data_IF_890538661934
#
_entry.id   IF_890538661934
#
_cell.length_a   1.000
_cell.length_b   1.000
_cell.length_c   1.000
_cell.angle_alpha   90.00
_cell.angle_beta   90.00
_cell.angle_gamma   90.00
#
_symmetry.space_group_name_H-M   'P 1'
#
loop_
_entity.id
_entity.type
_entity.pdbx_description
1 polymer ?
#
# COMPACT_ATOMS: atom_id res chain seq x y z
N UNK A 1 11.74 -30.04 -19.28
CA UNK A 1 11.89 -30.96 -17.58
C UNK A 1 12.08 -29.71 -16.97
N UNK A 2 11.53 -29.28 -15.62
CA UNK A 2 12.10 -28.25 -14.73
C UNK A 2 11.54 -29.02 -13.18
N UNK A 3 12.07 -27.50 -12.40
CA UNK A 3 11.99 -28.11 -10.91
C UNK A 3 12.48 -29.29 -10.19
N UNK A 4 13.80 -29.06 -10.67
CA UNK A 4 15.10 -30.47 -10.19
C UNK A 4 15.33 -29.87 -8.79
N UNK A 5 15.89 -28.60 -9.09
CA UNK A 5 16.62 -28.02 -7.79
C UNK A 5 16.33 -26.43 -7.52
N UNK A 6 16.78 -26.37 -6.75
CA UNK A 6 16.97 -24.54 -6.30
C UNK A 6 18.44 -24.02 -7.29
N UNK A 7 18.32 -23.03 -7.37
CA UNK A 7 19.56 -22.22 -8.60
C UNK A 7 20.52 -22.22 -7.65
N UNK A 8 20.39 -20.65 -6.86
CA UNK A 8 21.68 -19.98 -6.21
C UNK A 8 21.41 -20.19 -4.92
N UNK A 9 22.20 -20.80 -4.04
CA UNK A 9 22.16 -20.47 -2.72
C UNK A 9 23.61 -19.24 -2.32
N UNK A 10 23.34 -18.50 -1.25
CA UNK A 10 23.99 -17.49 -1.20
C UNK A 10 25.05 -18.32 -0.10
N UNK A 11 25.71 -17.54 0.36
CA UNK A 11 26.80 -17.74 1.46
C UNK A 11 26.42 -17.66 2.81
N UNK A 12 26.05 -18.44 3.94
CA UNK A 12 25.70 -17.77 5.38
C UNK A 12 26.07 -16.50 6.01
N UNK A 13 27.20 -16.05 5.47
CA UNK A 13 27.51 -14.50 5.75
C UNK A 13 28.28 -14.17 4.55
N UNK A 14 28.52 -12.40 4.61
CA UNK A 14 29.10 -11.87 3.31
C UNK A 14 28.16 -10.45 3.30
N UNK A 15 28.75 -9.90 2.11
CA UNK A 15 28.13 -8.98 1.51
C UNK A 15 28.76 -8.81 0.04
N UNK A 16 27.77 -7.73 -0.55
CA UNK A 16 28.07 -7.12 -2.27
C UNK A 16 28.23 -8.11 -2.81
N UNK A 17 27.54 -9.70 -2.60
CA UNK A 17 27.18 -10.45 -3.70
C UNK A 17 25.99 -9.48 -4.88
N UNK A 18 26.22 -9.99 -6.14
CA UNK A 18 25.80 -9.33 -7.43
C UNK A 18 25.59 -10.32 -8.08
N UNK A 19 24.31 -10.32 -8.60
CA UNK A 19 23.21 -11.39 -9.96
C UNK A 19 23.47 -10.36 -10.79
N UNK A 20 24.20 -10.47 -12.17
CA UNK A 20 23.34 -9.26 -13.36
C UNK A 20 23.02 -10.38 -14.64
N UNK A 21 22.73 -9.89 -15.71
CA UNK A 21 22.07 -9.84 -16.72
C UNK A 21 21.96 -11.82 -17.17
N UNK A 22 21.50 -12.26 -16.15
CA UNK A 22 21.69 -14.21 -15.93
C UNK A 22 19.55 -14.32 -16.21
N UNK A 23 19.86 -15.57 -16.41
CA UNK A 23 18.41 -16.14 -16.66
C UNK A 23 18.00 -17.16 -15.84
N UNK A 24 16.99 -17.34 -14.56
CA UNK A 24 17.12 -18.13 -13.50
C UNK A 24 15.39 -18.84 -14.31
N UNK A 25 16.04 -20.11 -14.72
CA UNK A 25 15.01 -20.87 -15.18
C UNK A 25 14.26 -22.29 -14.45
N UNK A 26 13.18 -22.21 -14.36
CA UNK A 26 12.46 -23.03 -13.43
C UNK A 26 13.45 -23.81 -12.01
N UNK A 27 13.58 -23.20 -11.11
CA UNK A 27 13.63 -23.49 -10.15
C UNK A 27 12.86 -24.50 -9.43
N UNK A 28 13.43 -25.27 -8.26
CA UNK A 28 12.27 -26.05 -7.31
C UNK A 28 11.51 -25.58 -6.61
N UNK A 29 12.23 -24.64 -5.70
CA UNK A 29 11.75 -24.02 -4.51
C UNK A 29 12.35 -22.63 -4.65
N UNK A 30 13.96 -22.28 -4.68
CA UNK A 30 14.05 -21.03 -4.92
C UNK A 30 15.18 -20.70 -6.22
N UNK A 31 15.41 -19.57 -6.45
CA UNK A 31 15.84 -18.78 -7.49
C UNK A 31 17.69 -18.35 -7.10
N UNK A 32 17.22 -17.13 -6.02
CA UNK A 32 17.91 -16.71 -5.40
C UNK A 32 17.66 -16.96 -3.60
N UNK A 33 18.87 -17.85 -2.44
CA UNK A 33 17.94 -18.24 -1.74
C UNK A 33 19.45 -17.77 -1.06
N UNK A 34 18.69 -16.16 0.56
CA UNK A 34 19.55 -16.11 1.32
C UNK A 34 19.34 -16.96 2.83
N UNK A 35 20.36 -17.75 3.27
CA UNK A 35 20.06 -18.60 4.47
C UNK A 35 20.63 -17.91 5.52
N UNK A 36 21.28 -16.49 5.35
CA UNK A 36 21.82 -15.86 6.62
C UNK A 36 21.80 -14.58 5.58
N UNK A 37 22.69 -14.00 6.29
CA UNK A 37 23.47 -12.86 6.42
C UNK A 37 24.23 -11.91 4.83
N UNK A 38 24.98 -13.22 4.14
CA UNK A 38 25.72 -13.33 2.34
C UNK A 38 25.12 -12.36 1.77
N UNK A 39 23.68 -12.02 1.59
CA UNK A 39 22.39 -10.58 1.33
C UNK A 39 22.44 -9.38 1.45
N UNK A 40 23.76 -9.07 2.59
CA UNK A 40 24.13 -7.40 2.56
C UNK A 40 24.13 -6.99 1.63
N UNK A 41 23.41 -6.06 1.17
CA UNK A 41 23.92 -5.03 0.02
C UNK A 41 23.76 -6.40 -1.18
N UNK A 42 23.09 -6.67 -1.30
CA UNK A 42 22.80 -7.74 -2.62
C UNK A 42 22.13 -7.44 -3.75
N UNK A 43 22.89 -7.19 -5.04
CA UNK A 43 22.50 -6.89 -6.51
C UNK A 43 21.94 -7.75 -7.23
N UNK A 44 20.84 -7.75 -7.88
CA UNK A 44 19.92 -8.59 -8.49
C UNK A 44 19.52 -7.45 -9.56
N UNK A 45 20.06 -7.48 -10.74
CA UNK A 45 20.49 -6.47 -11.56
C UNK A 45 20.20 -7.02 -13.08
N UNK A 46 18.86 -7.05 -14.06
CA UNK A 46 18.81 -6.90 -15.03
C UNK A 46 18.49 -8.48 -15.75
N UNK A 47 17.93 -9.34 -14.82
CA UNK A 47 17.85 -10.84 -14.62
C UNK A 47 16.30 -11.13 -15.29
N UNK A 48 15.98 -12.07 -15.89
CA UNK A 48 15.28 -12.73 -15.73
C UNK A 48 14.49 -14.13 -15.29
N UNK A 49 14.00 -14.10 -14.54
CA UNK A 49 13.20 -15.33 -13.65
C UNK A 49 12.09 -16.24 -14.16
N UNK A 50 11.98 -16.89 -14.53
CA UNK A 50 10.71 -17.94 -15.01
C UNK A 50 10.32 -19.03 -13.94
N UNK A 51 9.28 -18.80 -13.74
CA UNK A 51 8.94 -20.49 -12.40
C UNK A 51 8.71 -21.65 -13.56
N UNK A 52 8.81 -22.94 -12.43
CA UNK A 52 8.49 -23.83 -13.09
C UNK A 52 7.16 -24.49 -13.15
N UNK A 53 6.18 -23.24 -12.29
CA UNK A 53 4.63 -23.44 -11.93
C UNK A 53 3.88 -22.85 -12.72
N UNK A 54 4.03 -22.34 -13.92
CA UNK A 54 3.74 -21.35 -14.71
C UNK A 54 2.14 -21.99 -15.22
N UNK A 55 1.41 -23.53 -15.07
CA UNK A 55 0.23 -23.70 -15.44
C UNK A 55 -0.51 -23.90 -13.76
N UNK A 56 0.22 -23.89 -13.17
CA UNK A 56 -0.47 -23.62 -11.33
C UNK A 56 -1.24 -22.14 -11.60
N UNK A 57 -2.76 -22.10 -10.67
CA UNK A 57 -3.49 -21.42 -10.39
C UNK A 57 -2.08 -20.48 -9.10
N UNK A 58 -2.31 -19.42 -9.10
CA UNK A 58 -1.22 -18.53 -8.14
C UNK A 58 -1.34 -18.87 -7.17
N UNK A 59 -2.25 -19.12 -6.10
CA UNK A 59 -2.44 -19.69 -4.75
C UNK A 59 -2.01 -20.75 -4.62
N UNK A 60 -1.71 -21.66 -5.46
CA UNK A 60 -0.70 -23.23 -5.03
C UNK A 60 0.33 -23.31 -5.43
N UNK A 61 0.93 -21.86 -6.22
CA UNK A 61 2.81 -21.45 -6.18
C UNK A 61 3.23 -21.93 -4.84
N UNK A 62 4.36 -22.32 -4.92
CA UNK A 62 5.21 -22.39 -3.59
C UNK A 62 7.14 -21.74 -4.25
N UNK A 63 7.21 -21.63 -5.46
CA UNK A 63 8.39 -21.88 -5.39
C UNK A 63 8.42 -19.66 -5.59
N UNK A 64 9.95 -19.66 -5.18
CA UNK A 64 10.18 -18.01 -4.96
C UNK A 64 11.42 -17.47 -6.04
N UNK A 65 11.24 -16.38 -6.24
CA UNK A 65 12.13 -16.14 -7.38
C UNK A 65 13.35 -15.81 -6.73
N UNK A 66 13.31 -15.22 -5.14
CA UNK A 66 14.57 -14.25 -4.49
C UNK A 66 14.23 -14.10 -3.08
N UNK A 67 15.00 -14.56 -1.77
CA UNK A 67 14.80 -13.76 -0.68
C UNK A 67 15.76 -13.26 0.03
N UNK A 68 15.58 -12.44 0.77
CA UNK A 68 16.73 -11.62 1.60
C UNK A 68 16.78 -11.43 3.03
N UNK A 69 17.65 -11.63 3.93
CA UNK A 69 17.59 -12.10 5.12
C UNK A 69 18.18 -10.59 5.87
N UNK A 70 18.75 -9.62 5.06
CA UNK A 70 19.90 -8.07 5.68
C UNK A 70 18.96 -7.07 5.03
N UNK A 71 20.33 -5.93 4.98
CA UNK A 71 19.86 -4.76 4.36
C UNK A 71 20.14 -4.93 3.21
N UNK A 72 19.79 -3.46 2.56
CA UNK A 72 20.19 -2.71 1.57
C UNK A 72 20.39 -3.44 0.32
N UNK A 73 19.19 -4.23 -0.50
CA UNK A 73 19.11 -4.93 -1.42
C UNK A 73 18.93 -4.31 -2.19
N UNK A 74 19.52 -4.31 -3.93
CA UNK A 74 19.17 -3.70 -4.94
C UNK A 74 18.38 -4.51 -5.80
N UNK A 75 16.89 -4.68 -6.11
CA UNK A 75 16.75 -5.12 -7.12
C UNK A 75 16.32 -4.33 -8.24
N UNK A 76 16.79 -4.46 -9.44
CA UNK A 76 16.70 -3.65 -10.37
C UNK A 76 16.11 -4.42 -11.75
N UNK A 77 15.63 -3.79 -13.03
CA UNK A 77 15.26 -3.68 -13.98
C UNK A 77 15.42 -5.28 -14.67
N UNK A 78 14.48 -6.40 -13.38
CA UNK A 78 14.62 -7.67 -13.65
C UNK A 78 13.36 -8.00 -14.15
N UNK A 79 12.90 -9.13 -14.89
CA UNK A 79 11.83 -9.81 -15.35
C UNK A 79 11.29 -11.02 -14.40
N UNK A 80 9.99 -10.87 -13.91
CA UNK A 80 9.69 -12.27 -13.35
C UNK A 80 8.35 -12.58 -13.30
N UNK A 81 8.26 -14.37 -13.90
CA UNK A 81 7.24 -14.43 -14.46
C UNK A 81 6.50 -15.74 -12.94
N UNK A 82 5.33 -15.59 -12.76
CA UNK A 82 4.37 -16.34 -12.61
C UNK A 82 4.49 -17.06 -10.93
N UNK A 83 5.79 -16.40 -10.26
CA UNK A 83 6.05 -17.55 -8.62
C UNK A 83 5.49 -17.23 -7.80
N UNK A 84 5.02 -18.11 -6.81
CA UNK A 84 4.45 -17.72 -5.91
C UNK A 84 4.82 -16.44 -4.87
N UNK A 85 5.93 -15.96 -5.32
CA UNK A 85 6.61 -15.03 -4.98
C UNK A 85 7.40 -13.91 -5.47
N UNK A 86 7.97 -12.97 -6.49
CA UNK A 86 9.24 -12.45 -6.71
C UNK A 86 9.95 -12.11 -5.41
N UNK A 87 9.73 -11.74 -4.68
CA UNK A 87 11.05 -11.53 -3.81
C UNK A 87 10.17 -11.60 -2.28
N UNK A 88 10.74 -12.06 -0.99
CA UNK A 88 10.68 -11.89 0.32
C UNK A 88 11.86 -11.58 0.63
N UNK A 89 11.47 -10.03 1.33
CA UNK A 89 12.85 -9.09 1.78
C UNK A 89 12.43 -8.85 3.33
N UNK A 90 13.06 -9.48 4.41
CA UNK A 90 13.70 -8.99 5.48
C UNK A 90 14.82 -7.67 5.53
N UNK A 91 15.09 -7.29 6.20
CA UNK A 91 16.06 -6.09 6.42
C UNK A 91 15.15 -4.44 5.68
N UNK A 92 15.90 -3.87 6.04
CA UNK A 92 15.91 -2.12 5.30
C UNK A 92 16.56 -1.70 4.64
N UNK A 93 15.72 -0.77 3.74
CA UNK A 93 17.09 0.33 2.70
C UNK A 93 16.94 -0.59 1.52
N UNK A 94 16.27 -0.77 1.36
CA UNK A 94 15.70 -1.66 -0.07
C UNK A 94 15.63 -0.68 -1.42
N UNK A 95 16.18 -1.05 -2.57
CA UNK A 95 15.67 -0.53 -3.57
C UNK A 95 15.14 -1.61 -4.44
N UNK A 96 14.06 -1.16 -4.98
CA UNK A 96 13.10 -1.68 -6.34
C UNK A 96 13.10 -1.08 -6.96
N UNK A 97 13.57 -1.14 -8.31
CA UNK A 97 13.78 0.06 -9.23
C UNK A 97 13.03 -1.15 -10.74
N UNK A 98 12.45 -0.56 -11.87
CA UNK A 98 12.36 -0.73 -12.81
C UNK A 98 12.04 -2.14 -12.92
N UNK A 99 11.57 -3.25 -12.27
CA UNK A 99 11.03 -4.63 -12.63
C UNK A 99 9.89 -4.95 -13.41
N UNK A 100 9.74 -5.48 -13.85
CA UNK A 100 8.59 -6.09 -14.46
C UNK A 100 8.16 -7.30 -13.71
N UNK A 101 7.41 -7.52 -12.84
CA UNK A 101 6.94 -8.94 -12.38
C UNK A 101 5.70 -9.07 -12.30
N UNK A 102 5.05 -10.30 -12.94
CA UNK A 102 3.71 -10.64 -12.63
C UNK A 102 3.35 -12.24 -12.11
N UNK A 103 2.30 -12.14 -11.50
CA UNK A 103 1.62 -13.46 -10.38
C UNK A 103 0.54 -13.93 -11.21
N UNK A 104 -0.11 -13.59 -12.65
CA UNK A 104 -1.37 -14.34 -12.87
C UNK A 104 -1.77 -15.26 -13.30
N UNK A 105 -2.57 -16.59 -13.44
CA UNK A 105 -3.01 -17.43 -13.92
C UNK A 105 -4.00 -17.23 -15.28
N UNK A 106 -4.87 -18.69 -15.51
CA UNK A 106 -5.95 -19.12 -16.07
C UNK A 106 -7.24 -18.96 -15.26
N UNK A 107 -7.21 -18.09 -13.93
CA UNK A 107 -8.58 -18.96 -13.11
C UNK A 107 -9.53 -17.41 -13.29
N UNK A 108 -10.58 -17.91 -13.50
CA UNK A 108 -11.49 -16.85 -13.20
C UNK A 108 -11.70 -16.35 -11.97
N UNK A 109 -11.91 -14.99 -11.84
CA UNK A 109 -11.67 -14.45 -10.23
C UNK A 109 -10.12 -14.89 -9.40
N UNK A 110 -9.07 -15.43 -10.03
CA UNK A 110 -8.08 -16.08 -9.27
C UNK A 110 -8.17 -15.26 -8.37
N UNK A 111 -7.44 -16.28 -7.19
CA UNK A 111 -6.82 -15.50 -6.10
C UNK A 111 -5.65 -15.06 -6.44
N UNK A 112 -4.68 -14.09 -6.22
CA UNK A 112 -3.86 -13.48 -6.46
C UNK A 112 -2.97 -13.56 -4.86
N UNK A 113 -1.35 -13.84 -4.99
CA UNK A 113 -0.42 -14.02 -3.50
C UNK A 113 0.21 -12.67 -4.02
N UNK A 114 1.01 -12.32 -3.21
CA UNK A 114 2.08 -11.17 -2.99
C UNK A 114 3.38 -11.09 -3.75
N UNK A 115 3.18 -10.32 -4.81
CA UNK A 115 4.45 -10.35 -5.65
C UNK A 115 5.78 -10.10 -4.47
N UNK A 116 5.69 -9.26 -4.09
CA UNK A 116 6.55 -8.96 -3.01
C UNK A 116 6.01 -9.01 -1.45
N UNK A 117 6.84 -9.48 -0.74
CA UNK A 117 6.74 -9.42 1.13
C UNK A 117 7.80 -8.43 1.49
N UNK A 118 7.47 -7.85 2.57
CA UNK A 118 8.44 -6.83 3.17
C UNK A 118 7.83 -7.70 4.86
N UNK A 119 8.87 -7.93 5.27
CA UNK A 119 8.59 -8.77 6.55
C UNK A 119 9.13 -7.89 7.49
N UNK A 120 9.36 -6.80 7.64
CA UNK A 120 9.86 -5.96 8.74
C UNK A 120 8.53 -4.79 8.66
N UNK A 121 8.33 -4.30 9.99
CA UNK A 121 7.49 -2.86 10.01
C UNK A 121 7.88 -1.87 9.50
N UNK A 122 8.91 -1.43 9.43
CA UNK A 122 9.62 -0.09 8.96
C UNK A 122 10.85 0.12 7.95
N UNK A 123 10.74 -0.58 6.58
CA UNK A 123 11.58 -0.82 5.83
C UNK A 123 12.69 0.50 5.03
N UNK A 124 12.19 1.34 5.17
CA UNK A 124 12.59 2.23 4.47
C UNK A 124 13.61 2.18 2.90
N UNK A 125 12.26 2.02 2.35
CA UNK A 125 12.34 1.20 1.19
C UNK A 125 11.68 2.12 0.21
N UNK A 126 11.88 2.05 -1.44
CA UNK A 126 11.09 2.58 -2.27
C UNK A 126 10.76 1.36 -3.17
N UNK A 127 9.66 1.56 -4.05
CA UNK A 127 9.29 0.51 -4.99
C UNK A 127 8.91 1.81 -6.17
N UNK A 128 9.84 1.96 -7.39
CA UNK A 128 9.72 3.01 -8.15
C UNK A 128 9.75 2.81 -9.42
N UNK A 129 9.26 2.44 -10.44
CA UNK A 129 8.84 2.73 -11.94
C UNK A 129 8.72 0.70 -12.44
N UNK A 130 7.70 0.75 -11.17
CA UNK A 130 7.94 -1.20 -12.19
C UNK A 130 6.61 -1.28 -12.35
N UNK A 131 6.57 -2.20 -12.73
CA UNK A 131 5.55 -2.56 -13.91
C UNK A 131 4.92 -4.21 -12.93
N UNK A 132 3.73 -4.10 -11.92
CA UNK A 132 3.27 -4.84 -11.42
C UNK A 132 2.14 -5.67 -11.79
N UNK A 133 1.90 -6.91 -11.61
CA UNK A 133 0.58 -7.12 -12.51
C UNK A 133 0.18 -8.55 -11.87
N UNK A 134 -0.97 -8.66 -11.38
CA UNK A 134 -1.97 -9.90 -11.31
C UNK A 134 -1.28 -10.57 -9.65
N UNK A 135 -0.77 -9.43 -8.73
CA UNK A 135 0.05 -9.52 -7.53
C UNK A 135 -0.18 -8.36 -6.74
N UNK A 136 -0.23 -8.43 -5.31
CA UNK A 136 -0.13 -7.39 -4.50
C UNK A 136 1.43 -7.02 -3.68
N UNK A 137 1.40 -6.16 -3.24
CA UNK A 137 3.00 -5.51 -2.46
C UNK A 137 2.51 -5.77 -1.01
N UNK A 138 2.91 -7.10 0.09
CA UNK A 138 2.26 -6.51 1.11
C UNK A 138 3.64 -6.26 2.16
N UNK A 139 3.26 -5.63 3.33
CA UNK A 139 4.12 -5.18 4.49
C UNK A 139 3.62 -6.53 5.37
N UNK A 140 4.26 -7.02 6.31
CA UNK A 140 4.25 -7.98 7.45
C UNK A 140 5.17 -7.33 8.47
N UNK A 141 4.74 -8.54 9.44
CA UNK A 141 6.41 -8.42 10.42
C UNK A 141 5.72 -10.05 10.87
N UNK A 142 5.86 -10.40 9.75
CA UNK A 142 6.12 -11.99 9.79
C UNK A 142 6.66 -12.94 10.40
N UNK A 143 8.14 -12.09 10.14
CA UNK A 143 9.82 -12.61 11.25
C UNK A 143 9.54 -12.36 12.35
N UNK A 144 8.80 -11.95 12.69
CA UNK A 144 8.45 -11.21 14.30
C UNK A 144 8.22 -12.39 15.35
N UNK A 145 8.86 -13.02 16.42
CA UNK A 145 8.25 -13.37 17.33
C UNK A 145 7.37 -13.43 18.30
N UNK A 146 7.76 -11.49 18.56
CA UNK A 146 6.68 -11.08 19.45
C UNK A 146 6.19 -9.69 18.55
N UNK A 147 5.24 -9.96 18.10
CA UNK A 147 4.81 -9.28 16.97
C UNK A 147 3.89 -8.21 17.20
N UNK A 148 3.49 -7.85 18.52
CA UNK A 148 2.72 -6.64 19.19
C UNK A 148 3.96 -5.54 19.12
N UNK A 149 3.50 -4.55 19.17
CA UNK A 149 4.37 -3.03 18.80
C UNK A 149 4.93 -3.14 20.47
N UNK A 150 5.94 -2.92 20.49
CA UNK A 150 6.65 -2.39 21.64
C UNK A 150 7.48 -1.07 21.61
N UNK A 151 8.44 -1.48 21.65
CA UNK A 151 9.42 -0.26 21.53
C UNK A 151 10.08 0.03 19.99
N UNK A 152 10.01 -0.79 18.90
CA UNK A 152 10.64 -0.82 17.90
C UNK A 152 9.45 0.07 16.77
N UNK A 153 9.74 0.48 15.87
CA UNK A 153 9.07 1.48 14.89
C UNK A 153 8.03 0.35 14.29
N UNK A 154 7.08 1.34 13.74
CA UNK A 154 5.77 0.77 13.60
C UNK A 154 5.71 0.41 11.59
N UNK A 155 4.83 0.33 11.15
CA UNK A 155 4.76 -0.06 9.74
C UNK A 155 4.85 1.30 9.16
N UNK A 156 5.92 1.25 7.84
CA UNK A 156 5.99 2.65 6.85
C UNK A 156 7.26 2.66 6.51
N UNK A 157 8.05 3.94 6.26
CA UNK A 157 9.32 3.68 6.06
C UNK A 157 9.37 3.65 4.02
N UNK A 158 8.10 3.27 3.39
CA UNK A 158 7.69 2.78 2.50
C UNK A 158 7.35 3.91 1.23
N UNK A 159 8.11 3.88 0.75
CA UNK A 159 7.76 4.91 -1.09
C UNK A 159 7.24 4.39 -1.97
N UNK A 160 5.91 4.34 -2.26
CA UNK A 160 5.90 3.37 -3.85
C UNK A 160 5.25 4.64 -5.01
N UNK A 161 5.80 4.71 -5.91
CA UNK A 161 5.88 5.79 -6.75
C UNK A 161 6.28 5.36 -8.48
N UNK A 162 5.51 6.32 -9.09
CA UNK A 162 5.58 5.79 -10.43
C UNK A 162 5.76 4.37 -11.15
N UNK A 163 4.78 3.70 -10.74
CA UNK A 163 4.11 1.74 -10.60
C UNK A 163 3.23 2.25 -11.73
N UNK A 164 3.24 1.11 -12.82
CA UNK A 164 2.25 0.42 -13.02
C UNK A 164 1.90 -0.77 -12.27
N UNK A 165 0.71 -0.60 -11.82
CA UNK A 165 -0.72 -1.65 -11.48
C UNK A 165 -1.43 -2.21 -12.28
N UNK A 166 -1.31 -3.35 -12.88
CA UNK A 166 -2.61 -4.05 -13.91
C UNK A 166 -3.31 -5.18 -12.93
N UNK A 167 -4.34 -5.81 -13.28
CA UNK A 167 -4.94 -6.79 -13.15
C UNK A 167 -5.67 -7.06 -13.83
N UNK A 168 -5.88 -8.69 -13.75
CA UNK A 168 -6.86 -8.89 -14.87
C UNK A 168 -7.85 -10.38 -13.86
N UNK A 169 -8.94 -10.39 -14.61
CA UNK A 169 -9.60 -11.52 -13.98
C UNK A 169 -9.22 -12.16 -12.33
N UNK A 170 -9.72 -10.71 -11.46
CA UNK A 170 -9.76 -10.57 -10.02
C UNK A 170 -10.61 -10.81 -9.72
N UNK A 171 -10.77 -11.02 -8.03
CA UNK A 171 -11.95 -10.75 -7.61
C UNK A 171 -11.88 -9.57 -6.99
N UNK A 172 -13.54 -8.71 -6.77
CA UNK A 172 -13.54 -7.50 -6.70
C UNK A 172 -12.48 -7.14 -5.44
N UNK A 173 -13.07 -8.35 -4.45
CA UNK A 173 -11.89 -7.81 -3.24
C UNK A 173 -10.31 -7.97 -3.08
N UNK A 174 -9.38 -7.87 -4.35
CA UNK A 174 -8.20 -7.84 -4.86
C UNK A 174 -8.05 -6.47 -4.56
N UNK A 175 -6.79 -6.51 -4.38
CA UNK A 175 -5.72 -5.08 -3.56
C UNK A 175 -4.44 -5.54 -4.21
N UNK A 176 -3.90 -4.45 -4.43
CA UNK A 176 -2.47 -4.06 -5.03
C UNK A 176 -1.75 -3.76 -3.44
N UNK A 177 -1.91 -2.89 -2.73
CA UNK A 177 -1.17 -2.97 -1.72
C UNK A 177 -1.92 -3.71 -0.59
N UNK A 178 -1.15 -4.23 0.16
CA UNK A 178 -1.59 -5.07 1.57
C UNK A 178 -0.53 -4.92 2.91
N UNK A 179 -1.30 -4.42 4.46
CA UNK A 179 -0.80 -3.95 5.31
C UNK A 179 -1.46 -5.67 6.27
N UNK A 180 -0.38 -6.37 6.43
CA UNK A 180 -0.64 -7.80 6.98
C UNK A 180 -0.29 -7.54 8.23
N UNK A 181 -0.54 -6.86 9.69
CA UNK A 181 0.07 -7.07 11.30
C UNK A 181 -0.18 -8.18 11.75
N UNK A 182 0.98 -8.87 12.20
CA UNK A 182 0.75 -9.82 12.83
C UNK A 182 0.54 -9.86 14.50
N UNK A 183 0.36 -8.60 15.25
CA UNK A 183 0.33 -8.39 16.39
C UNK A 183 -0.23 -6.69 16.36
N UNK A 184 -0.86 -6.52 17.75
CA UNK A 184 -1.51 -5.20 17.79
C UNK A 184 -0.59 -3.83 17.87
N UNK A 185 -1.41 -3.17 18.13
CA UNK A 185 -0.82 -1.93 18.41
C UNK A 185 0.50 -1.16 17.60
N UNK A 186 0.24 -1.58 16.43
CA UNK A 186 0.71 -1.04 15.36
C UNK A 186 0.46 0.45 14.48
N UNK A 187 0.68 1.18 13.68
CA UNK A 187 0.30 2.17 13.60
C UNK A 187 1.42 2.31 11.69
N UNK A 188 0.80 3.31 11.01
CA UNK A 188 1.82 3.99 9.92
C UNK A 188 1.94 4.85 10.12
N UNK A 189 3.49 5.05 9.76
CA UNK A 189 4.76 6.02 9.80
C UNK A 189 5.50 6.38 8.43
N UNK A 190 5.10 7.08 7.74
CA UNK A 190 6.11 7.11 5.94
C UNK A 190 5.39 5.99 5.36
N UNK A 191 3.82 6.11 5.21
CA UNK A 191 3.68 5.52 3.77
C UNK A 191 3.26 6.42 2.80
N UNK A 192 3.92 6.31 1.54
CA UNK A 192 3.52 7.08 0.57
C UNK A 192 3.33 6.72 -0.64
N UNK A 193 2.40 6.78 -1.17
CA UNK A 193 1.92 6.00 -2.17
C UNK A 193 1.68 7.15 -3.58
N UNK A 194 1.96 7.45 -4.60
CA UNK A 194 1.91 8.94 -5.51
C UNK A 194 2.41 8.66 -6.61
N UNK A 195 1.63 9.04 -7.80
CA UNK A 195 2.21 9.23 -9.13
C UNK A 195 2.20 7.60 -10.04
N UNK A 196 1.35 6.64 -8.93
CA UNK A 196 0.91 5.61 -10.02
C UNK A 196 -0.06 5.11 -10.99
N UNK A 197 -0.20 4.61 -11.83
CA UNK A 197 -0.76 4.13 -12.27
C UNK A 197 -2.11 2.88 -11.76
N UNK A 198 -2.61 2.43 -11.58
CA UNK A 198 -3.68 1.42 -11.31
C UNK A 198 -4.98 1.08 -12.72
N UNK A 199 -5.10 0.10 -12.98
CA UNK A 199 -6.03 -0.31 -13.96
C UNK A 199 -6.31 -1.92 -14.16
N UNK A 200 -7.90 -2.09 -13.65
CA UNK A 200 -8.00 -3.30 -14.22
C UNK A 200 -8.88 -3.76 -15.55
N UNK A 201 -8.29 -5.13 -16.15
CA UNK A 201 -9.23 -5.31 -17.41
C UNK A 201 -10.06 -6.55 -17.15
N UNK A 202 -10.97 -6.56 -17.69
CA UNK A 202 -12.00 -7.28 -17.49
C UNK A 202 -13.02 -7.66 -15.89
N UNK A 203 -12.59 -6.82 -15.28
CA UNK A 203 -13.33 -6.96 -13.79
C UNK A 203 -13.14 -5.64 -13.29
N UNK A 204 -13.89 -4.88 -12.28
CA UNK A 204 -13.45 -4.33 -11.36
C UNK A 204 -13.54 -4.63 -9.81
N UNK A 205 -12.49 -3.58 -9.41
CA UNK A 205 -12.30 -4.34 -7.72
C UNK A 205 -12.50 -2.83 -7.10
N UNK A 206 -12.48 -2.97 -5.67
CA UNK A 206 -13.39 -2.28 -4.76
C UNK A 206 -12.47 -0.94 -4.66
N UNK A 207 -11.48 -1.64 -3.98
CA UNK A 207 -10.35 -0.25 -3.48
C UNK A 207 -9.10 -0.70 -4.15
N UNK A 208 -7.78 -0.61 -4.01
CA UNK A 208 -6.05 -0.75 -4.47
C UNK A 208 -5.32 -1.25 -3.07
N UNK A 209 -6.37 -0.78 -1.87
CA UNK A 209 -5.58 -1.53 -0.69
C UNK A 209 -6.66 -1.84 -0.07
N UNK A 210 -5.63 -2.50 1.47
CA UNK A 210 -6.74 -3.07 2.60
C UNK A 210 -5.50 -3.45 3.73
N UNK A 211 -5.88 -3.38 5.00
CA UNK A 211 -5.46 -4.05 5.95
C UNK A 211 -6.39 -5.50 5.81
N UNK A 212 -5.05 -6.50 5.88
CA UNK A 212 -5.21 -7.80 6.46
C UNK A 212 -6.30 -7.57 7.94
N UNK A 213 -6.96 -7.62 8.32
CA UNK A 213 -7.26 -8.14 9.85
C UNK A 213 -7.09 -9.54 10.42
N UNK A 214 -6.50 -10.60 9.39
CA UNK A 214 -6.48 -12.02 9.87
C UNK A 214 -5.76 -12.50 11.31
N UNK A 215 -5.14 -11.54 11.65
CA UNK A 215 -3.82 -11.12 12.96
C UNK A 215 -4.41 -10.30 13.89
N UNK A 216 -4.24 -9.08 13.23
CA UNK A 216 -4.64 -7.65 14.13
C UNK A 216 -4.61 -6.54 13.38
N UNK A 217 -5.34 -5.28 13.51
CA UNK A 217 -5.41 -3.96 12.89
C UNK A 217 -4.76 -3.08 12.91
N UNK A 218 -4.71 -2.19 12.56
CA UNK A 218 -4.14 -0.83 12.68
C UNK A 218 -4.61 -0.03 13.34
N UNK A 219 -3.76 0.61 14.29
CA UNK A 219 -3.98 1.99 15.24
C UNK A 219 -4.01 3.57 14.51
N UNK A 220 -5.02 3.22 13.45
CA UNK A 220 -5.28 4.79 13.19
C UNK A 220 -5.35 5.96 13.54
N UNK A 221 -5.59 6.05 15.33
CA UNK A 221 -5.51 6.77 15.96
C UNK A 221 -3.76 7.59 16.27
N UNK A 222 -2.68 6.21 15.31
CA UNK A 222 -1.78 7.02 15.74
C UNK A 222 -0.54 7.55 14.34
N UNK A 223 -1.49 6.93 13.18
CA UNK A 223 -1.08 7.65 11.64
C UNK A 223 -0.18 8.80 11.51
N UNK A 224 1.08 8.76 10.75
CA UNK A 224 1.81 9.84 10.50
C UNK A 224 2.43 10.11 8.89
N UNK A 225 2.31 11.33 8.38
CA UNK A 225 3.00 11.21 7.35
C UNK A 225 2.49 9.88 6.14
N UNK A 226 1.08 9.59 5.37
CA UNK A 226 0.34 8.94 5.15
C UNK A 226 -0.06 9.95 4.12
N UNK A 227 0.82 9.33 3.04
CA UNK A 227 0.07 9.89 1.22
C UNK A 227 -0.39 9.23 0.67
N UNK A 228 -1.80 9.45 -0.18
CA UNK A 228 -2.47 8.98 -1.12
C UNK A 228 -2.57 9.98 -2.01
N UNK A 229 -1.65 10.14 -3.04
CA UNK A 229 -1.87 11.40 -4.22
C UNK A 229 -1.17 10.99 -5.47
N UNK A 230 -2.35 11.80 -6.36
CA UNK A 230 -1.67 11.75 -7.63
C UNK A 230 -1.05 10.23 -8.82
N UNK A 231 -2.44 9.52 -7.79
CA UNK A 231 -2.41 8.32 -8.60
C UNK A 231 -3.81 8.30 -9.58
N UNK A 232 -3.53 7.53 -10.68
CA UNK A 232 -4.71 7.17 -11.40
C UNK A 232 -5.44 5.97 -11.25
N UNK A 233 -7.09 6.00 -11.20
CA UNK A 233 -7.99 4.83 -11.01
C UNK A 233 -8.17 4.28 -12.22
N UNK A 234 -8.01 3.60 -12.97
CA UNK A 234 -9.22 2.65 -13.47
C UNK A 234 -9.96 1.42 -13.04
N UNK A 235 -11.23 1.28 -13.71
CA UNK A 235 -11.87 -0.05 -12.54
C UNK A 235 -11.84 0.04 -11.68
N UNK A 236 -12.03 0.67 -10.59
CA UNK A 236 -11.41 0.75 -9.21
C UNK A 236 -12.80 1.68 -8.70
N UNK A 237 -13.39 0.76 -7.51
CA UNK A 237 -14.94 1.32 -7.20
C UNK A 237 -14.53 2.51 -6.95
N UNK A 238 -13.73 2.73 -5.37
CA UNK A 238 -13.63 3.64 -4.79
C UNK A 238 -12.58 4.50 -4.42
N UNK A 239 -11.99 5.06 -4.70
CA UNK A 239 -10.15 5.71 -4.72
C UNK A 239 -9.99 6.15 -3.32
N UNK A 240 -8.83 5.86 -3.03
CA UNK A 240 -8.04 5.97 -2.02
C UNK A 240 -7.03 7.51 -2.06
N UNK A 241 -7.41 8.69 -1.30
CA UNK A 241 -6.61 9.81 -1.29
C UNK A 241 -6.44 10.25 0.46
N UNK A 242 -4.92 10.76 0.32
CA UNK A 242 -5.00 11.30 1.41
C UNK A 242 -3.78 12.32 1.29
N UNK A 243 -3.95 13.74 1.73
CA UNK A 243 -4.66 14.30 1.74
C UNK A 243 -6.33 14.65 0.72
N UNK A 244 -7.26 14.39 1.22
CA UNK A 244 -8.67 14.41 0.45
C UNK A 244 -9.54 15.65 0.63
N UNK A 245 -9.55 15.99 -0.45
CA UNK A 245 -10.31 17.11 -0.74
C UNK A 245 -12.16 16.87 -1.48
N UNK A 246 -12.56 17.32 0.02
CA UNK A 246 -14.26 17.28 -0.08
C UNK A 246 -15.11 18.70 -0.36
N UNK A 247 -15.85 18.40 -0.95
CA UNK A 247 -17.01 19.34 -1.35
C UNK A 247 -18.00 19.25 -0.82
N UNK A 248 -18.26 20.19 0.18
CA UNK A 248 -19.31 19.78 1.17
C UNK A 248 -20.33 20.97 1.06
N UNK A 249 -21.53 20.28 0.49
CA UNK A 249 -23.47 21.26 0.43
C UNK A 249 -24.00 21.25 1.93
N UNK A 250 -24.07 22.52 2.80
CA UNK A 250 -24.89 22.87 3.80
C UNK A 250 -26.07 23.42 2.92
N UNK A 251 -27.17 21.92 2.94
CA UNK A 251 -28.60 22.97 2.33
C UNK A 251 -29.55 24.03 3.11
N UNK A 252 -29.41 23.56 4.59
CA UNK A 252 -30.18 23.79 5.74
C UNK A 252 -29.55 24.45 6.51
N UNK A 253 -29.86 25.75 7.20
CA UNK A 253 -29.32 26.39 7.93
C UNK A 253 -28.75 25.11 9.51
N UNK A 254 -27.70 25.17 9.71
CA UNK A 254 -26.83 24.34 11.12
C UNK A 254 -26.00 25.32 11.39
N UNK A 255 -25.47 25.01 12.48
CA UNK A 255 -24.45 25.70 13.80
C UNK A 255 -23.16 24.22 13.51
N UNK A 256 -23.79 23.16 12.83
CA UNK A 256 -23.04 21.85 12.45
C UNK A 256 -23.02 21.18 11.60
N UNK A 257 -22.11 21.10 10.92
CA UNK A 257 -21.50 20.74 9.29
C UNK A 257 -21.23 19.82 9.52
N UNK A 258 -21.47 18.45 8.96
CA UNK A 258 -20.61 17.31 9.59
C UNK A 258 -20.46 16.71 7.96
N UNK A 259 -19.14 16.84 7.72
CA UNK A 259 -18.22 16.77 6.78
C UNK A 259 -17.94 15.13 6.30
N UNK A 260 -18.06 14.37 5.66
CA UNK A 260 -17.92 13.08 5.49
C UNK A 260 -16.91 12.62 4.43
N UNK A 261 -15.53 12.16 4.91
CA UNK A 261 -14.45 11.46 4.09
C UNK A 261 -14.34 9.85 4.50
N UNK A 262 -15.14 9.35 4.81
CA UNK A 262 -15.00 7.82 4.93
C UNK A 262 -14.29 7.07 3.97
N UNK A 263 -15.10 7.19 2.96
CA UNK A 263 -15.06 6.04 2.06
C UNK A 263 -13.46 6.54 1.29
N UNK A 264 -13.43 7.68 1.56
CA UNK A 264 -11.78 8.00 0.39
C UNK A 264 -10.63 7.93 1.33
N UNK A 265 -10.55 8.21 2.51
CA UNK A 265 -9.35 7.83 3.43
C UNK A 265 -8.77 6.28 3.47
N UNK A 266 -7.56 6.59 3.21
CA UNK A 266 -6.62 5.26 2.99
C UNK A 266 -7.23 4.17 4.20
N UNK A 267 -7.01 2.60 3.74
CA UNK A 267 -7.05 1.76 4.58
C UNK A 267 -8.90 1.86 5.28
N UNK A 268 -9.69 2.56 5.29
CA UNK A 268 -10.84 2.98 5.82
C UNK A 268 -10.52 3.89 7.03
N UNK A 269 -9.39 4.31 7.18
CA UNK A 269 -8.77 4.96 8.70
C UNK A 269 -9.73 6.37 8.91
N UNK A 270 -9.18 6.96 10.14
CA UNK A 270 -10.10 8.01 10.50
C UNK A 270 -9.77 9.48 9.93
N UNK A 271 -10.35 9.89 10.31
CA UNK A 271 -10.69 11.29 9.60
C UNK A 271 -9.82 12.20 10.73
N UNK A 272 -8.54 12.31 10.92
CA UNK A 272 -7.50 12.47 11.74
C UNK A 272 -6.89 13.89 11.70
N UNK A 273 -7.22 14.63 10.49
CA UNK A 273 -7.19 16.08 10.99
C UNK A 273 -7.87 16.86 9.84
N UNK A 274 -8.34 18.42 9.82
CA UNK A 274 -8.33 19.22 8.72
C UNK A 274 -7.73 20.39 8.71
N UNK A 275 -6.89 20.60 7.23
CA UNK A 275 -5.87 21.21 7.13
C UNK A 275 -6.02 22.77 5.88
N UNK A 276 -7.75 22.73 5.83
CA UNK A 276 -8.23 23.64 5.33
C UNK A 276 -9.55 23.62 4.98
N UNK A 277 -10.07 24.69 5.12
CA UNK A 277 -11.70 24.76 5.10
C UNK A 277 -11.67 26.22 4.12
N UNK A 278 -12.27 26.46 2.76
CA UNK A 278 -12.87 27.08 1.93
C UNK A 278 -13.93 27.53 1.86
N UNK A 279 -15.04 28.67 1.91
CA UNK A 279 -16.24 28.82 1.33
C UNK A 279 -16.21 28.89 0.00
N UNK A 280 -17.07 28.26 -0.65
CA UNK A 280 -17.44 28.12 -2.12
C UNK A 280 -18.34 29.43 -2.26
N UNK A 281 -18.46 30.38 -2.71
CA UNK A 281 -19.52 31.10 -2.45
C UNK A 281 -19.61 31.98 -1.22
N UNK A 282 -20.72 32.86 -1.57
CA UNK A 282 -21.52 33.08 0.19
C UNK A 282 -21.90 32.07 1.11
N UNK A 283 -21.67 31.99 2.57
CA UNK A 283 -22.16 31.53 3.56
C UNK A 283 -23.64 32.48 4.56
N UNK A 284 -24.74 31.29 4.14
CA UNK A 284 -26.06 32.74 4.32
C UNK A 284 -26.41 32.22 5.55
N UNK A 285 -27.20 32.78 6.39
CA UNK A 285 -28.00 32.62 7.55
C UNK A 285 -29.27 32.49 7.24
N UNK A 286 -30.19 32.14 8.16
CA UNK A 286 -31.67 32.10 7.19
C UNK A 286 -32.83 33.15 6.78
N UNK A 287 -31.75 34.10 6.90
CA UNK A 287 -32.43 35.48 6.32
C UNK A 287 -31.85 35.72 5.15
N UNK A 288 -31.03 34.87 4.33
CA UNK A 288 -29.87 34.79 3.11
C UNK A 288 -29.46 35.70 2.89
N UNK A 289 -28.71 36.87 5.12
CA UNK A 289 -27.73 37.44 4.78
C UNK A 289 -26.40 36.80 4.88
N UNK A 290 -25.76 37.06 3.61
CA UNK A 290 -24.09 36.23 3.68
C UNK A 290 -23.56 36.76 5.45
N UNK A 291 -22.82 35.93 5.71
CA UNK A 291 -22.19 35.62 7.17
C UNK A 291 -20.87 35.68 7.15
N UNK A 292 -19.59 36.46 7.92
CA UNK A 292 -18.16 36.07 7.20
C UNK A 292 -17.53 35.78 8.56
N UNK A 293 -17.94 34.81 9.20
CA UNK A 293 -17.38 34.43 10.27
C UNK A 293 -16.92 32.80 9.86
N UNK A 294 -16.12 32.20 10.73
CA UNK A 294 -15.68 30.83 10.24
C UNK A 294 -15.34 29.86 10.81
N UNK A 295 -15.54 28.39 10.48
CA UNK A 295 -15.91 27.42 11.45
C UNK A 295 -14.99 27.29 12.19
N UNK A 296 -14.37 26.59 13.42
CA UNK A 296 -13.39 25.80 14.06
C UNK A 296 -14.17 24.12 13.46
N UNK A 297 -12.85 23.17 13.42
CA UNK A 297 -13.02 22.26 13.13
C UNK A 297 -13.21 21.42 14.32
N UNK A 298 -13.85 20.04 14.23
CA UNK A 298 -13.55 18.66 15.26
C UNK A 298 -13.31 17.80 14.24
N UNK A 299 -12.09 16.41 14.59
CA UNK A 299 -12.37 15.81 13.61
C UNK A 299 -12.64 14.16 14.62
N UNK A 300 -12.23 13.35 13.73
CA UNK A 300 -12.76 11.86 14.64
C UNK A 300 -13.72 11.56 15.15
N UNK A 301 -14.59 12.42 14.48
CA UNK A 301 -16.60 12.29 14.24
C UNK A 301 -17.42 11.37 13.64
N UNK A 302 -18.37 11.49 14.72
CA UNK A 302 -19.21 9.99 14.48
C UNK A 302 -18.78 8.48 14.77
N UNK A 303 -19.58 7.47 14.70
CA UNK A 303 -19.33 6.21 15.11
C UNK A 303 -17.80 5.29 15.04
N UNK A 304 -17.77 5.95 12.63
CA UNK A 304 -16.21 5.44 12.62
C UNK A 304 -15.11 6.29 12.81
N UNK A 305 -15.12 7.47 12.96
CA UNK A 305 -14.18 8.16 13.29
C UNK A 305 -13.82 8.84 12.19
N UNK A 306 -14.68 9.13 10.82
CA UNK A 306 -14.61 9.29 10.07
C UNK A 306 -14.77 10.55 9.31
N UNK A 307 -15.44 11.28 10.41
CA UNK A 307 -16.41 12.40 10.15
C UNK A 307 -15.78 13.97 10.64
N UNK A 308 -15.53 15.04 10.21
CA UNK A 308 -14.91 16.04 10.79
C UNK A 308 -16.38 17.34 10.89
N UNK A 309 -16.76 17.61 11.52
CA UNK A 309 -17.54 18.53 12.36
C UNK A 309 -17.12 20.07 12.14
N UNK A 310 -17.56 21.23 11.16
CA UNK A 310 -17.38 22.71 11.32
C UNK A 310 -18.10 22.87 11.73
N UNK A 311 -17.71 23.65 13.38
CA UNK A 311 -18.47 24.11 14.03
C UNK A 311 -18.80 25.89 13.65
N UNK A 312 -19.96 26.38 13.74
CA UNK A 312 -20.28 27.91 13.21
C UNK A 312 -20.72 28.21 14.56
N UNK A 313 -20.53 29.71 15.08
CA UNK A 313 -21.06 30.63 15.67
C UNK A 313 -22.58 30.69 15.67
N UNK A 314 -23.18 30.73 14.43
CA UNK A 314 -24.80 30.23 13.99
C UNK A 314 -24.98 30.01 12.97
N UNK A 315 -26.38 29.02 13.11
CA UNK A 315 -26.64 28.58 11.83
C UNK A 315 -26.63 29.05 10.11
N UNK A 316 -25.94 28.54 9.86
CA UNK A 316 -25.39 28.84 8.19
C UNK A 316 -25.78 27.28 7.65
N UNK A 317 -26.02 28.21 6.15
CA UNK A 317 -25.81 27.03 4.84
C UNK A 317 -25.05 27.47 3.91
N UNK A 318 -24.44 26.71 2.90
CA UNK A 318 -23.74 27.22 1.75
C UNK A 318 -22.85 25.89 1.41
N UNK A 319 -21.60 26.67 0.76
CA UNK A 319 -20.89 25.46 0.32
C UNK A 319 -19.00 25.49 0.60
N UNK A 320 -18.94 24.61 0.98
CA UNK A 320 -17.24 24.67 1.35
C UNK A 320 -16.49 23.61 0.68
N UNK A 321 -15.21 23.78 0.62
CA UNK A 321 -14.19 23.19 0.00
C UNK A 321 -13.25 22.70 1.43
N UNK A 322 -13.42 21.10 1.75
CA UNK A 322 -12.34 21.31 3.11
C UNK A 322 -11.51 19.78 3.16
N UNK A 323 -10.37 20.35 3.28
CA UNK A 323 -9.02 19.06 3.02
C UNK A 323 -8.83 18.58 4.41
N UNK A 324 -9.25 17.49 4.57
CA UNK A 324 -8.91 15.87 5.03
C UNK A 324 -8.09 15.24 5.09
N UNK A 325 -7.39 14.72 6.35
CA UNK A 325 -6.30 13.93 6.33
C UNK A 325 -6.38 12.57 7.43
N UNK A 326 -6.11 11.40 6.86
CA UNK A 326 -5.97 10.31 7.86
C UNK A 326 -4.64 10.44 8.91
N UNK A 327 -3.81 11.26 8.86
CA UNK A 327 -2.97 11.25 9.70
C UNK A 327 -2.66 12.76 10.14
N UNK A 328 -1.92 13.22 11.62
CA UNK A 328 -1.78 13.74 12.16
C UNK A 328 -0.01 14.57 11.30
N UNK A 329 -0.17 16.03 11.58
CA UNK A 329 1.14 16.30 11.72
C UNK A 329 2.54 15.93 12.69
N UNK A 330 3.40 16.42 12.64
CA UNK A 330 4.71 16.33 13.00
C UNK A 330 4.75 16.75 14.02
#
# INVERSE_FOLDING_TARGET
AGGLASTILLAPDGELFRLADSVITRPRDRGVTSIGRGCQDLQIDSCQFNSNEVTLAAQNRTTIAFNVNANDAKIRHNRSMRFAHFGVLNGTGHIILGNHFFGGDNETAGIRRAGIVFTQPNVKTFLTGNYIDNCFIEMSNEQDDQPNFGSEYTFGGLTITGNVFMAMDVAPWFRWLVVTPRGTGHSLNGYIVANNAFRVFGAVIDRVEMVDTSFASLEFNSFRNVVFENNTFNAVSQPTLSPLLVQHTQNTESATWSVDGADYLPFGSWARNVTAVVPEGPITNTAGAAQYVMPYTQVEQGAGHNLANLKWPVPVKGLMQVTLRCDNPV
#
